data_IF_482200441836
#
_entry.id   IF_482200441836
#
_cell.length_a   1.000
_cell.length_b   1.000
_cell.length_c   1.000
_cell.angle_alpha   90.00
_cell.angle_beta   90.00
_cell.angle_gamma   90.00
#
_symmetry.space_group_name_H-M   'P 1'
#
loop_
_entity.id
_entity.type
_entity.pdbx_description
1 polymer ?
#
# COMPACT_ATOMS: atom_id res chain seq x y z
N UNK A 1 78.37 44.56 42.36
CA UNK A 1 77.02 44.40 41.99
C UNK A 1 76.57 43.37 42.08
N UNK A 2 75.67 42.52 42.67
CA UNK A 2 75.12 41.23 43.04
C UNK A 2 73.97 41.07 41.92
N UNK A 3 74.25 39.86 41.27
CA UNK A 3 73.12 39.56 40.15
C UNK A 3 71.97 39.26 41.02
N UNK A 4 70.34 39.55 40.86
CA UNK A 4 69.00 39.23 41.15
C UNK A 4 68.79 37.32 40.53
N UNK A 5 68.85 36.36 41.37
CA UNK A 5 68.48 35.49 40.84
C UNK A 5 67.01 35.41 41.17
N UNK A 6 66.27 35.33 39.95
CA UNK A 6 64.31 35.43 39.88
C UNK A 6 64.45 33.73 39.95
N UNK A 7 64.05 33.60 41.24
CA UNK A 7 63.47 32.18 41.55
C UNK A 7 61.51 32.07 41.11
N UNK A 8 61.54 31.73 39.79
CA UNK A 8 60.37 31.29 39.44
C UNK A 8 59.71 29.81 40.24
N UNK A 9 58.54 31.39 40.66
CA UNK A 9 57.35 29.73 41.68
C UNK A 9 56.93 29.61 40.46
N UNK A 10 57.18 27.92 40.51
CA UNK A 10 55.91 27.04 39.47
C UNK A 10 54.38 26.93 40.53
N UNK A 11 53.78 27.51 40.03
CA UNK A 11 52.30 27.55 40.67
C UNK A 11 52.00 26.04 40.56
N UNK A 12 51.79 25.27 41.35
CA UNK A 12 51.74 23.80 41.13
C UNK A 12 50.16 23.71 40.82
N UNK A 13 49.70 23.25 39.81
CA UNK A 13 48.08 23.11 39.68
C UNK A 13 47.79 21.47 39.99
N UNK A 14 46.33 21.99 40.73
CA UNK A 14 45.84 20.93 41.68
C UNK A 14 45.15 19.80 40.92
N UNK A 15 46.15 18.57 41.12
CA UNK A 15 45.67 17.28 40.46
C UNK A 15 44.01 17.00 40.94
N UNK A 16 43.31 17.03 39.96
CA UNK A 16 42.03 16.38 40.21
C UNK A 16 42.13 15.35 40.82
N UNK A 17 40.98 14.78 41.93
CA UNK A 17 40.94 13.72 43.03
C UNK A 17 40.41 12.76 41.88
N UNK A 18 41.57 11.55 41.72
CA UNK A 18 41.27 10.45 41.34
C UNK A 18 40.22 9.34 41.97
N UNK A 19 38.56 9.81 41.66
CA UNK A 19 38.70 8.34 42.81
C UNK A 19 38.43 7.27 42.45
N UNK A 20 39.34 6.70 43.30
CA UNK A 20 40.02 5.24 43.74
C UNK A 20 38.46 4.60 44.24
N UNK A 21 38.05 3.62 43.69
CA UNK A 21 36.42 3.01 43.84
C UNK A 21 37.01 1.40 44.72
N UNK A 22 36.64 1.51 45.69
CA UNK A 22 37.08 0.25 46.67
C UNK A 22 36.28 -0.88 46.04
N UNK A 23 36.70 -2.22 46.45
CA UNK A 23 36.36 -3.21 46.13
C UNK A 23 34.96 -3.57 46.66
N UNK A 24 34.42 -2.77 47.46
CA UNK A 24 33.36 -2.45 48.42
C UNK A 24 32.18 -1.63 47.19
N UNK A 25 32.90 -0.56 46.75
CA UNK A 25 32.22 0.47 45.77
C UNK A 25 31.78 0.14 44.56
N UNK A 26 32.38 -1.00 43.71
CA UNK A 26 32.04 -2.35 42.69
C UNK A 26 31.15 -2.73 43.21
N UNK A 27 30.68 -3.38 44.39
CA UNK A 27 29.62 -4.42 45.04
C UNK A 27 28.72 -3.61 44.85
N UNK A 28 28.33 -2.43 45.58
CA UNK A 28 27.48 -1.54 45.99
C UNK A 28 27.17 -0.94 44.99
N UNK A 29 27.64 -0.56 43.74
CA UNK A 29 27.62 0.00 42.27
C UNK A 29 26.80 -0.92 41.27
N UNK A 30 27.26 -2.21 41.65
CA UNK A 30 26.62 -3.10 41.12
C UNK A 30 25.32 -3.76 41.61
N UNK A 31 25.52 -3.72 42.46
CA UNK A 31 23.75 -4.02 43.67
C UNK A 31 23.02 -3.15 43.07
N UNK A 32 23.31 -1.44 43.10
CA UNK A 32 22.49 -0.62 42.95
C UNK A 32 21.89 -0.78 40.88
N UNK A 33 23.09 -0.67 40.30
CA UNK A 33 22.74 -1.28 39.20
C UNK A 33 21.73 -2.08 38.79
N UNK A 34 21.87 -3.58 39.17
CA UNK A 34 20.75 -4.26 39.22
C UNK A 34 19.49 -4.09 40.18
N UNK A 35 19.49 -3.34 40.95
CA UNK A 35 18.06 -3.27 41.48
C UNK A 35 17.40 -1.85 40.65
N UNK A 36 18.01 -1.00 39.85
CA UNK A 36 18.04 -0.33 38.75
C UNK A 36 17.22 -0.56 38.17
N UNK A 37 17.67 -1.83 37.11
CA UNK A 37 17.45 -2.98 36.08
C UNK A 37 16.49 -3.52 36.46
N UNK A 38 16.62 -4.10 37.37
CA UNK A 38 15.27 -5.04 37.80
C UNK A 38 13.86 -3.97 38.05
N UNK A 39 13.97 -2.90 38.82
CA UNK A 39 13.22 -2.18 39.19
C UNK A 39 12.59 -1.54 37.47
N UNK A 40 13.36 -1.16 36.61
CA UNK A 40 13.21 -0.83 35.19
C UNK A 40 11.72 -1.87 34.83
N UNK A 41 12.53 -3.19 34.57
CA UNK A 41 12.43 -4.68 34.28
C UNK A 41 10.65 -4.85 34.70
N UNK A 42 10.31 -4.11 36.11
CA UNK A 42 9.46 -4.60 36.77
C UNK A 42 8.27 -3.46 35.78
N UNK A 43 8.65 -2.11 36.41
CA UNK A 43 7.99 -1.22 35.65
C UNK A 43 7.49 -1.19 34.24
N UNK A 44 8.42 -1.95 33.07
CA UNK A 44 7.41 -1.96 31.86
C UNK A 44 6.98 -3.13 31.67
N UNK A 45 6.96 -4.53 32.73
CA UNK A 45 6.01 -5.57 32.68
C UNK A 45 4.62 -5.48 33.41
N UNK A 46 4.97 -4.54 34.58
CA UNK A 46 3.97 -4.94 35.40
C UNK A 46 3.21 -3.11 35.92
N UNK A 47 4.15 -1.75 35.67
CA UNK A 47 3.45 -1.12 35.50
C UNK A 47 1.88 -0.21 34.42
N UNK A 48 0.68 0.08 34.65
CA UNK A 48 -0.13 0.60 34.10
C UNK A 48 0.75 1.87 33.22
N UNK A 49 1.50 2.46 33.14
CA UNK A 49 2.48 3.37 32.67
C UNK A 49 2.54 2.93 31.39
N UNK A 50 2.56 1.72 31.02
CA UNK A 50 2.65 1.34 29.40
C UNK A 50 1.69 0.89 28.75
N UNK A 51 0.49 1.23 29.25
CA UNK A 51 -0.62 0.08 29.16
C UNK A 51 -0.90 0.68 27.78
N UNK A 52 -2.51 -0.35 26.79
CA UNK A 52 -2.27 0.77 25.56
C UNK A 52 -3.60 1.17 26.04
N UNK A 53 -3.77 2.76 25.90
CA UNK A 53 -4.83 3.78 25.97
C UNK A 53 -5.18 4.40 24.59
N UNK A 54 -4.80 4.47 23.98
CA UNK A 54 -4.77 5.12 22.48
C UNK A 54 -4.58 4.19 21.24
N UNK A 55 -6.03 4.14 20.46
CA UNK A 55 -5.36 3.17 19.07
C UNK A 55 -5.73 4.70 18.06
N UNK A 56 -4.60 4.98 17.17
CA UNK A 56 -4.41 6.25 15.82
C UNK A 56 -4.64 5.19 15.07
N UNK A 57 -5.54 5.71 14.33
CA UNK A 57 -5.70 4.99 12.91
C UNK A 57 -5.36 6.13 11.86
N UNK A 58 -4.88 6.08 11.08
CA UNK A 58 -4.29 6.94 9.82
C UNK A 58 -4.30 6.46 8.11
N UNK A 59 -4.55 7.06 7.56
CA UNK A 59 -4.16 6.25 5.71
C UNK A 59 -5.76 5.92 5.07
N UNK A 60 -6.74 6.07 5.50
CA UNK A 60 -8.30 5.89 5.59
C UNK A 60 -8.85 6.43 4.79
N UNK A 61 -9.32 6.24 3.46
CA UNK A 61 -9.98 7.40 2.44
C UNK A 61 -11.31 6.95 2.28
N UNK A 62 -11.93 5.34 1.90
CA UNK A 62 -13.01 4.76 1.96
C UNK A 62 -13.43 4.37 3.19
N UNK A 63 -12.39 3.24 4.27
CA UNK A 63 -12.75 2.40 5.07
C UNK A 63 -13.03 4.01 6.11
N UNK A 64 -13.83 3.24 7.58
CA UNK A 64 -14.02 3.72 8.35
C UNK A 64 -13.13 3.74 9.56
N UNK A 65 -12.56 4.40 10.53
CA UNK A 65 -11.75 4.02 11.83
C UNK A 65 -12.44 3.39 12.92
N UNK A 66 -13.73 3.04 13.14
CA UNK A 66 -14.42 2.49 13.38
C UNK A 66 -14.20 0.76 12.52
N UNK A 67 -13.99 0.93 11.54
CA UNK A 67 -14.16 -0.86 10.54
C UNK A 67 -12.80 -1.06 11.11
N UNK A 68 -11.36 -0.41 10.97
CA UNK A 68 -10.23 -0.60 10.86
C UNK A 68 -10.05 -1.19 12.78
N UNK A 69 -10.71 -0.65 13.61
CA UNK A 69 -10.35 -0.82 15.13
C UNK A 69 -11.20 -1.74 15.44
N UNK A 70 -11.98 -2.34 15.29
CA UNK A 70 -12.96 -3.26 14.97
C UNK A 70 -12.12 -4.61 14.51
N UNK A 71 -11.40 -4.32 13.38
CA UNK A 71 -11.23 -5.56 12.46
C UNK A 71 -9.48 -5.66 13.37
N UNK A 72 -8.74 -4.35 13.48
CA UNK A 72 -7.49 -5.04 14.14
C UNK A 72 -7.85 -5.82 15.59
N UNK A 73 -8.76 -5.61 16.43
CA UNK A 73 -8.92 -5.60 17.31
C UNK A 73 -8.19 -5.96 18.50
N UNK A 74 -7.77 -4.56 18.83
CA UNK A 74 -6.57 -4.09 19.82
C UNK A 74 -6.56 -4.45 21.19
N UNK A 75 -6.18 -5.04 22.19
CA UNK A 75 -6.83 -4.78 23.40
C UNK A 75 -6.35 -3.83 23.92
N UNK A 76 -7.70 -2.92 24.96
CA UNK A 76 -7.38 -1.44 25.39
C UNK A 76 -6.63 -2.20 26.77
N UNK A 77 -5.85 -1.05 27.48
CA UNK A 77 -5.81 -1.67 29.15
C UNK A 77 -4.75 -2.75 29.32
N UNK A 78 -4.05 -3.05 28.27
CA UNK A 78 -2.98 -3.94 28.57
C UNK A 78 -1.49 -3.24 27.97
N UNK A 79 -0.74 -4.35 28.23
CA UNK A 79 1.01 -3.47 28.40
C UNK A 79 1.22 -3.70 26.89
N UNK A 80 2.00 -2.76 26.44
CA UNK A 80 2.11 -2.24 24.99
C UNK A 80 3.08 -3.23 24.59
N UNK A 81 3.96 -3.40 25.10
CA UNK A 81 4.76 -4.59 24.99
C UNK A 81 4.30 -5.72 24.27
N UNK A 82 2.98 -5.99 24.74
CA UNK A 82 2.47 -7.54 24.32
C UNK A 82 1.27 -7.25 23.86
N UNK A 83 1.17 -6.44 22.66
CA UNK A 83 0.10 -6.65 21.39
C UNK A 83 1.25 -6.66 20.36
N UNK A 84 0.28 -7.93 19.86
CA UNK A 84 1.23 -8.96 19.01
C UNK A 84 0.30 -7.94 17.78
N UNK A 85 1.27 -7.15 17.01
CA UNK A 85 1.07 -6.05 15.35
C UNK A 85 0.68 -7.05 14.94
N UNK A 86 1.89 -8.35 14.54
CA UNK A 86 1.86 -8.69 13.61
C UNK A 86 0.31 -9.94 13.50
N UNK A 87 -0.27 -10.28 14.63
CA UNK A 87 -1.54 -11.08 14.43
C UNK A 87 -2.52 -9.90 13.97
N UNK A 88 -2.46 -8.51 14.85
CA UNK A 88 -3.42 -7.70 14.27
C UNK A 88 -3.45 -6.95 12.72
N UNK A 89 -2.39 -6.76 12.33
CA UNK A 89 -1.76 -6.90 11.20
C UNK A 89 -3.14 -8.00 10.11
N UNK A 90 -2.45 -8.99 10.38
CA UNK A 90 -3.12 -10.33 9.76
C UNK A 90 -4.87 -10.09 9.55
N UNK A 91 -5.32 -10.24 10.98
CA UNK A 91 -6.78 -9.46 11.46
C UNK A 91 -7.32 -8.62 10.46
N UNK A 92 -6.67 -7.52 10.09
CA UNK A 92 -7.24 -6.61 9.47
C UNK A 92 -7.05 -6.67 8.07
N UNK A 93 -6.29 -7.45 7.24
CA UNK A 93 -5.85 -7.86 6.22
C UNK A 93 -7.06 -8.75 5.70
N UNK A 94 -7.31 -9.91 6.57
CA UNK A 94 -8.64 -10.91 6.08
C UNK A 94 -9.84 -10.16 6.50
N UNK A 95 -10.15 -9.56 7.41
CA UNK A 95 -11.41 -8.95 7.64
C UNK A 95 -11.63 -7.58 6.27
N UNK A 96 -11.37 -6.91 6.39
CA UNK A 96 -10.89 -5.57 5.59
C UNK A 96 -10.53 -6.12 3.90
N UNK A 97 -10.80 -6.73 2.66
CA UNK A 97 -10.08 -7.01 1.36
C UNK A 97 -9.78 -5.47 0.88
N UNK A 98 -10.50 -4.60 1.32
CA UNK A 98 -10.33 -2.73 0.55
C UNK A 98 -8.79 -2.64 1.22
N UNK A 99 -8.18 -3.27 2.23
CA UNK A 99 -6.81 -2.78 2.56
C UNK A 99 -6.04 -3.28 1.46
N UNK A 100 -5.04 -2.48 0.91
CA UNK A 100 -4.19 -2.75 0.24
C UNK A 100 -2.90 -2.89 1.11
N UNK A 101 -2.62 -2.43 2.33
CA UNK A 101 -1.58 -3.06 3.56
C UNK A 101 -1.91 -1.99 4.39
N UNK A 102 -1.84 -2.53 5.55
CA UNK A 102 -1.81 -2.24 6.58
C UNK A 102 -0.03 -2.26 7.83
N UNK A 103 0.32 -1.30 8.27
CA UNK A 103 0.95 -1.04 9.05
C UNK A 103 0.32 -0.85 10.66
N UNK A 104 1.15 -1.67 11.73
CA UNK A 104 0.62 -1.68 12.94
C UNK A 104 2.29 -1.62 13.94
N UNK A 105 2.26 -0.37 14.85
CA UNK A 105 3.16 -0.20 15.58
C UNK A 105 2.74 0.45 16.60
N UNK A 106 3.82 0.39 17.87
CA UNK A 106 3.54 0.53 19.01
C UNK A 106 4.25 1.82 19.06
N UNK A 107 3.96 2.84 19.68
CA UNK A 107 4.38 4.21 20.20
C UNK A 107 4.29 4.55 21.43
N UNK A 108 5.43 4.67 22.29
CA UNK A 108 5.55 4.78 24.04
C UNK A 108 4.99 6.37 24.10
N UNK A 109 4.42 6.54 24.98
CA UNK A 109 4.01 5.63 26.16
C UNK A 109 2.79 4.55 25.98
N UNK A 110 1.73 5.10 25.36
CA UNK A 110 0.58 4.35 25.33
C UNK A 110 -0.12 4.13 24.23
N UNK A 111 0.46 4.57 22.50
CA UNK A 111 -0.17 4.65 21.74
C UNK A 111 0.54 3.00 21.07
N UNK A 112 -0.70 2.70 20.14
CA UNK A 112 -0.68 1.78 19.29
C UNK A 112 -1.12 2.38 17.55
N UNK A 113 -0.28 2.83 16.58
CA UNK A 113 -0.40 3.16 15.79
C UNK A 113 -0.96 2.15 14.25
N UNK A 114 -1.85 2.55 13.83
CA UNK A 114 -2.59 2.02 12.62
C UNK A 114 -2.34 2.64 11.42
N UNK A 115 -1.33 2.16 10.22
CA UNK A 115 -1.00 2.93 9.04
C UNK A 115 -2.25 2.37 7.88
N UNK A 116 -3.49 2.82 7.21
CA UNK A 116 -3.85 1.99 6.43
C UNK A 116 -3.65 2.45 4.85
N UNK A 117 -3.97 1.92 3.66
CA UNK A 117 -3.39 2.12 2.55
C UNK A 117 -4.40 1.47 2.13
N UNK A 118 -5.17 1.95 1.21
CA UNK A 118 -6.90 1.70 0.89
C UNK A 118 -6.05 1.26 -1.01
N UNK A 119 -7.42 0.24 -1.33
CA UNK A 119 -6.31 -0.35 -2.63
C UNK A 119 -7.54 0.59 -3.29
N UNK A 120 -6.42 0.82 -4.66
CA UNK A 120 -7.75 1.31 -5.61
C UNK A 120 -7.84 0.82 -7.01
N UNK A 121 -8.79 1.00 -7.14
CA UNK A 121 -9.64 0.09 -8.15
C UNK A 121 -8.98 0.95 -9.58
N UNK A 122 -8.57 -0.10 -10.73
CA UNK A 122 -8.05 0.80 -12.05
C UNK A 122 -9.26 -0.21 -12.97
N UNK A 123 -9.90 -1.34 -12.74
CA UNK A 123 -10.90 -1.41 -13.42
C UNK A 123 -11.93 -1.92 -12.68
N UNK A 124 -13.22 -2.26 -13.11
CA UNK A 124 -14.66 -2.83 -12.58
C UNK A 124 -15.26 -3.90 -13.77
N UNK A 125 -15.04 -5.27 -12.90
CA UNK A 125 -15.23 -6.25 -13.31
C UNK A 125 -17.07 -5.98 -13.44
N UNK A 126 -17.97 -6.43 -14.73
CA UNK A 126 -19.39 -6.41 -14.77
C UNK A 126 -19.79 -7.65 -14.79
N UNK A 127 -20.16 -8.48 -13.28
CA UNK A 127 -20.86 -9.32 -13.60
C UNK A 127 -22.02 -9.96 -14.01
N UNK A 128 -22.51 -10.98 -14.63
CA UNK A 128 -23.79 -11.27 -14.67
C UNK A 128 -25.08 -10.73 -14.02
N UNK A 129 -24.64 -10.66 -13.00
CA UNK A 129 -26.38 -10.60 -11.33
C UNK A 129 -25.62 -8.63 -11.51
N UNK A 130 -25.44 -8.00 -13.07
CA UNK A 130 -25.47 -6.80 -13.38
C UNK A 130 -24.18 -5.53 -11.71
N UNK A 131 -23.70 -6.34 -11.22
CA UNK A 131 -22.94 -6.05 -10.06
C UNK A 131 -21.48 -5.59 -10.98
N UNK A 132 -20.60 -4.60 -10.10
CA UNK A 132 -19.47 -4.33 -10.44
C UNK A 132 -18.29 -4.58 -9.51
N UNK A 133 -17.55 -5.94 -9.52
CA UNK A 133 -16.27 -6.16 -8.66
C UNK A 133 -14.95 -5.18 -9.13
N UNK A 134 -14.89 -4.68 -8.01
CA UNK A 134 -13.81 -3.78 -8.35
C UNK A 134 -12.18 -4.32 -8.46
N UNK A 135 -11.53 -4.12 -9.37
CA UNK A 135 -10.11 -4.66 -9.25
C UNK A 135 -8.75 -4.07 -9.35
N UNK A 136 -7.80 -3.65 -8.44
CA UNK A 136 -6.66 -3.60 -8.14
C UNK A 136 -5.45 -3.61 -9.27
N UNK A 137 -4.10 -2.73 -9.14
CA UNK A 137 -3.42 -3.05 -10.23
C UNK A 137 -2.52 -4.32 -10.16
N UNK A 138 -2.41 -5.29 -8.96
CA UNK A 138 -2.44 -6.25 -8.93
C UNK A 138 -3.32 -7.70 -9.43
N UNK A 139 -4.46 -7.41 -9.88
CA UNK A 139 -5.35 -7.99 -9.73
C UNK A 139 -6.33 -8.66 -9.03
N UNK A 140 -5.95 -7.98 -8.02
CA UNK A 140 -7.00 -8.41 -6.71
C UNK A 140 -8.15 -7.86 -6.84
N UNK A 141 -9.26 -8.73 -6.66
CA UNK A 141 -10.99 -8.26 -6.36
C UNK A 141 -10.56 -8.39 -4.78
N UNK A 142 -11.33 -6.81 -4.45
CA UNK A 142 -11.74 -6.68 -3.62
C UNK A 142 -12.95 -5.57 -2.92
N UNK A 143 -13.72 -5.38 -3.82
CA UNK A 143 -15.26 -4.66 -3.42
C UNK A 143 -16.04 -5.31 -4.18
N UNK A 144 -17.41 -5.11 -4.15
CA UNK A 144 -18.46 -5.74 -5.51
C UNK A 144 -19.13 -4.29 -5.22
N UNK A 145 -19.95 -3.08 -5.68
CA UNK A 145 -20.92 -2.72 -5.87
C UNK A 145 -21.77 -2.13 -6.95
N UNK A 146 -22.79 -1.65 -6.63
CA UNK A 146 -24.01 -1.98 -7.63
C UNK A 146 -23.86 -0.86 -9.14
N UNK A 147 -23.23 0.19 -8.77
CA UNK A 147 -22.97 1.33 -10.08
C UNK A 147 -21.28 0.64 -9.97
N UNK A 148 -21.03 1.31 -11.46
CA UNK A 148 -19.85 1.36 -11.58
C UNK A 148 -19.24 2.49 -10.82
N UNK A 149 -17.33 2.71 -10.42
CA UNK A 149 -16.99 3.43 -9.73
C UNK A 149 -16.69 4.68 -10.60
N UNK A 150 -16.83 5.91 -10.94
CA UNK A 150 -16.36 6.95 -11.67
C UNK A 150 -14.92 6.72 -11.99
N UNK A 151 -14.79 7.23 -13.21
CA UNK A 151 -13.48 7.13 -13.53
C UNK A 151 -12.35 6.27 -13.33
N UNK A 152 -13.10 4.95 -13.37
CA UNK A 152 -12.70 3.49 -13.66
C UNK A 152 -13.13 2.73 -14.97
N UNK A 153 -12.74 2.41 -15.85
CA UNK A 153 -12.84 1.42 -17.08
C UNK A 153 -13.89 0.06 -16.25
N UNK A 154 -14.88 -0.15 -16.94
CA UNK A 154 -15.62 -1.29 -16.98
C UNK A 154 -15.11 -2.35 -17.75
N UNK A 155 -14.52 -3.39 -17.62
CA UNK A 155 -14.48 -4.84 -18.07
C UNK A 155 -15.83 -5.43 -17.92
N UNK A 156 -16.37 -5.71 -19.55
CA UNK A 156 -17.44 -6.47 -19.84
C UNK A 156 -17.17 -7.98 -20.64
N UNK A 157 -17.23 -8.98 -20.85
CA UNK A 157 -17.66 -9.65 -21.82
C UNK A 157 -18.58 -9.12 -22.70
N UNK A 158 -18.33 -9.49 -23.90
CA UNK A 158 -19.48 -9.40 -25.35
C UNK A 158 -19.36 -10.68 -26.13
N UNK A 159 -18.50 -11.75 -25.87
CA UNK A 159 -18.53 -12.41 -27.10
C UNK A 159 -18.88 -12.40 -27.79
N UNK A 160 -17.97 -12.68 -29.07
CA UNK A 160 -18.64 -12.99 -30.41
C UNK A 160 -18.70 -14.61 -30.34
N UNK A 161 -19.05 -15.57 -31.01
CA UNK A 161 -19.52 -17.12 -31.85
C UNK A 161 -18.15 -17.33 -31.81
N UNK A 162 -16.76 -16.67 -32.50
CA UNK A 162 -15.84 -16.73 -32.08
C UNK A 162 -15.18 -17.43 -30.90
N UNK A 163 -15.35 -15.96 -30.33
CA UNK A 163 -14.80 -15.64 -28.69
C UNK A 163 -16.04 -16.78 -27.81
N UNK A 164 -16.84 -17.73 -28.05
CA UNK A 164 -17.55 -18.43 -27.49
C UNK A 164 -17.14 -19.94 -27.68
N UNK A 165 -16.48 -20.29 -28.94
CA UNK A 165 -15.92 -21.43 -29.51
C UNK A 165 -14.56 -21.79 -28.42
N UNK A 166 -13.77 -20.19 -28.44
CA UNK A 166 -12.23 -20.42 -27.77
C UNK A 166 -12.80 -20.40 -26.21
N UNK A 167 -13.53 -20.22 -25.18
CA UNK A 167 -13.61 -20.04 -24.08
C UNK A 167 -13.35 -21.92 -23.21
N UNK A 168 -13.17 -22.70 -24.35
CA UNK A 168 -12.21 -24.28 -23.95
C UNK A 168 -11.38 -24.45 -23.79
N UNK A 169 -10.35 -22.99 -24.53
CA UNK A 169 -9.16 -22.94 -24.45
C UNK A 169 -8.82 -22.18 -23.46
N UNK A 170 -9.31 -20.46 -23.59
CA UNK A 170 -9.03 -19.76 -22.82
C UNK A 170 -10.44 -18.97 -22.10
N UNK A 171 -10.27 -19.73 -20.90
CA UNK A 171 -11.53 -19.79 -19.78
C UNK A 171 -11.73 -18.31 -19.51
N UNK A 172 -13.34 -18.26 -18.97
CA UNK A 172 -13.85 -16.54 -19.00
C UNK A 172 -12.46 -15.83 -18.26
N UNK A 173 -11.83 -15.95 -16.92
CA UNK A 173 -11.17 -15.95 -16.23
C UNK A 173 -9.69 -15.46 -16.72
N UNK A 174 -9.53 -16.20 -17.58
CA UNK A 174 -8.27 -15.90 -18.46
C UNK A 174 -8.67 -14.51 -19.69
N UNK A 175 -9.46 -14.52 -20.25
CA UNK A 175 -10.24 -13.25 -20.56
C UNK A 175 -10.54 -11.82 -19.88
N UNK A 176 -10.57 -12.26 -19.00
CA UNK A 176 -10.95 -10.68 -17.83
C UNK A 176 -10.05 -10.95 -17.28
N UNK A 177 -9.20 -11.65 -17.04
CA UNK A 177 -7.27 -11.17 -16.48
C UNK A 177 -6.77 -10.68 -17.70
N UNK A 178 -6.87 -10.73 -18.87
CA UNK A 178 -6.56 -10.00 -20.22
C UNK A 178 -6.92 -8.45 -20.06
N UNK A 179 -8.10 -8.07 -20.03
CA UNK A 179 -8.76 -7.03 -19.78
C UNK A 179 -8.69 -5.92 -18.75
N UNK A 180 -8.40 -6.87 -17.62
CA UNK A 180 -7.70 -6.33 -16.47
C UNK A 180 -6.09 -5.74 -16.49
N UNK A 181 -5.02 -6.41 -17.34
CA UNK A 181 -4.00 -6.19 -17.83
C UNK A 181 -3.45 -4.86 -19.08
N UNK A 182 -4.69 -5.12 -19.89
CA UNK A 182 -5.12 -4.22 -20.40
C UNK A 182 -5.63 -2.36 -19.93
N UNK A 183 -6.79 -2.72 -19.16
CA UNK A 183 -6.97 -1.62 -18.17
C UNK A 183 -5.70 -0.84 -17.39
N UNK A 184 -4.67 -1.76 -17.02
CA UNK A 184 -3.60 -1.62 -15.93
C UNK A 184 -2.20 -1.03 -16.87
N UNK A 185 -2.55 -1.42 -17.97
CA UNK A 185 -1.49 -0.46 -19.18
C UNK A 185 -1.37 0.62 -19.51
N UNK A 186 -3.04 1.22 -19.33
CA UNK A 186 -3.82 2.28 -19.72
C UNK A 186 -2.63 3.49 -19.15
N UNK A 187 -2.15 4.84 -19.65
CA UNK A 187 -1.84 5.63 -19.01
C UNK A 187 -3.09 6.38 -17.94
N UNK A 188 -2.61 7.22 -16.84
CA UNK A 188 -3.67 7.35 -16.27
C UNK A 188 -5.13 8.81 -16.85
N UNK A 189 -4.41 9.51 -18.09
CA UNK A 189 -5.30 10.35 -18.69
C UNK A 189 -5.49 9.94 -20.01
N UNK A 190 -5.50 8.08 -20.07
CA UNK A 190 -5.97 7.84 -21.37
C UNK A 190 -7.26 7.05 -20.65
N UNK A 191 -6.84 6.04 -19.00
CA UNK A 191 -7.67 5.28 -18.22
C UNK A 191 -8.89 6.09 -17.78
N UNK A 192 -8.82 7.36 -17.56
CA UNK A 192 -9.98 7.91 -17.31
C UNK A 192 -10.73 8.90 -18.53
N UNK A 193 -10.23 8.64 -19.53
CA UNK A 193 -11.04 8.97 -21.02
C UNK A 193 -11.66 7.31 -21.50
N UNK A 194 -11.60 5.94 -20.91
CA UNK A 194 -12.08 5.05 -21.19
C UNK A 194 -12.94 4.61 -20.62
N UNK A 195 -13.98 4.40 -21.13
CA UNK A 195 -15.18 3.89 -20.19
C UNK A 195 -15.83 2.13 -20.10
N UNK A 196 -14.90 1.69 -20.87
CA UNK A 196 -15.26 0.64 -20.92
C UNK A 196 -14.17 -0.67 -21.72
N UNK A 197 -13.87 -1.88 -21.15
CA UNK A 197 -12.52 -2.07 -21.97
C UNK A 197 -13.83 -3.87 -22.18
N UNK A 198 -13.99 -4.07 -23.24
CA UNK A 198 -14.73 -4.73 -24.33
C UNK A 198 -14.01 -5.78 -24.74
N UNK A 199 -15.07 -7.69 -24.17
CA UNK A 199 -13.81 -8.78 -24.19
C UNK A 199 -14.69 -9.71 -25.45
N UNK A 200 -14.36 -9.51 -26.77
CA UNK A 200 -15.07 -10.07 -27.88
C UNK A 200 -14.07 -11.57 -28.08
N UNK A 201 -13.11 -11.97 -28.04
CA UNK A 201 -12.64 -13.03 -28.31
C UNK A 201 -10.85 -12.91 -27.34
N UNK A 202 -10.42 -13.46 -27.18
CA UNK A 202 -8.66 -13.18 -26.65
C UNK A 202 -7.85 -12.81 -27.08
N UNK A 203 -8.39 -12.43 -28.57
CA UNK A 203 -7.70 -11.68 -29.44
C UNK A 203 -8.25 -10.42 -30.03
N UNK A 204 -9.32 -10.12 -29.30
CA UNK A 204 -10.28 -9.05 -30.03
C UNK A 204 -10.78 -8.36 -28.46
N UNK A 205 -9.84 -7.60 -27.62
CA UNK A 205 -10.43 -6.19 -27.06
C UNK A 205 -10.48 -4.83 -27.81
N UNK A 206 -11.64 -4.51 -27.05
CA UNK A 206 -11.67 -2.95 -27.68
C UNK A 206 -12.11 -1.97 -26.39
N UNK A 207 -11.57 -0.88 -26.40
CA UNK A 207 -11.88 -0.06 -25.44
C UNK A 207 -13.40 0.98 -26.36
N UNK A 208 -14.01 1.36 -25.13
CA UNK A 208 -14.69 2.63 -25.28
C UNK A 208 -14.23 4.09 -24.97
N UNK A 209 -14.06 4.88 -25.39
CA UNK A 209 -14.28 6.15 -25.14
C UNK A 209 -15.17 6.67 -24.57
N UNK A 210 -15.15 7.72 -23.49
CA UNK A 210 -15.78 8.47 -22.97
C UNK A 210 -16.70 9.44 -24.07
N UNK A 211 -16.18 9.75 -25.16
CA UNK A 211 -16.44 11.03 -26.22
C UNK A 211 -17.20 10.01 -27.54
N UNK A 212 -17.37 8.71 -27.42
CA UNK A 212 -17.81 8.04 -27.75
C UNK A 212 -17.28 6.92 -29.07
N UNK A 213 -15.84 7.18 -29.35
CA UNK A 213 -14.98 6.68 -30.19
C UNK A 213 -14.40 5.34 -29.38
N UNK A 214 -13.56 4.84 -30.32
CA UNK A 214 -13.52 3.07 -29.94
C UNK A 214 -11.65 3.16 -30.43
N UNK A 215 -11.29 2.40 -29.68
CA UNK A 215 -10.09 1.58 -29.70
C UNK A 215 -10.25 0.20 -30.35
N UNK A 216 -9.43 -0.04 -31.07
CA UNK A 216 -9.17 -1.31 -31.54
C UNK A 216 -8.06 -1.79 -30.73
N UNK A 217 -7.87 -3.01 -29.59
CA UNK A 217 -6.52 -3.02 -29.23
C UNK A 217 -5.88 -4.41 -29.80
N UNK A 218 -7.22 -5.41 -29.55
CA UNK A 218 -6.36 -6.52 -30.53
C UNK A 218 -6.32 -7.43 -28.92
N UNK A 219 -5.11 -8.54 -29.18
CA UNK A 219 -4.83 -9.41 -27.83
C UNK A 219 -4.55 -8.15 -26.45
N UNK A 220 -3.78 -8.83 -25.44
CA UNK A 220 -2.80 -8.07 -24.16
C UNK A 220 -1.54 -7.78 -24.86
N UNK A 221 -0.94 -8.52 -25.89
CA UNK A 221 0.30 -8.83 -26.33
C UNK A 221 0.54 -7.14 -26.70
N UNK A 222 1.75 -6.67 -25.96
CA UNK A 222 2.73 -5.67 -26.06
C UNK A 222 1.70 -4.44 -25.85
N UNK A 223 0.85 -4.61 -24.55
CA UNK A 223 0.03 -3.80 -24.03
C UNK A 223 0.75 -2.37 -23.50
N UNK A 224 1.91 -2.21 -22.95
CA UNK A 224 2.45 -0.93 -23.00
C UNK A 224 2.71 0.04 -24.47
N UNK A 225 3.38 -0.69 -25.52
CA UNK A 225 3.51 -0.01 -26.66
C UNK A 225 2.33 0.29 -27.47
N UNK A 226 1.11 -0.30 -27.11
CA UNK A 226 -0.52 0.17 -27.57
C UNK A 226 -0.57 1.33 -27.35
N UNK A 227 -0.37 0.83 -25.59
CA UNK A 227 -0.62 2.33 -24.44
C UNK A 227 -0.19 4.05 -24.88
N UNK A 228 1.56 3.56 -25.14
CA UNK A 228 2.31 4.28 -25.94
C UNK A 228 1.80 5.14 -26.86
N UNK A 229 1.74 4.36 -27.98
CA UNK A 229 0.49 4.62 -29.23
C UNK A 229 -0.54 5.47 -29.03
N UNK A 230 -1.23 4.44 -28.83
CA UNK A 230 -2.32 5.54 -28.67
C UNK A 230 -3.00 6.31 -27.82
N UNK A 231 -1.87 7.02 -26.93
CA UNK A 231 -1.64 8.25 -26.83
C UNK A 231 -1.11 9.19 -26.81
N UNK A 232 -0.57 8.69 -28.04
CA UNK A 232 -0.05 9.76 -29.45
C UNK A 232 -1.26 9.86 -30.64
N UNK A 233 -1.52 9.20 -30.66
CA UNK A 233 -3.04 8.63 -31.91
C UNK A 233 -4.05 9.74 -31.44
N UNK A 234 -4.36 9.89 -29.89
CA UNK A 234 -5.63 10.70 -29.02
C UNK A 234 -5.40 11.98 -29.11
N UNK A 235 -4.12 12.54 -29.61
CA UNK A 235 -4.04 14.43 -30.05
C UNK A 235 -4.82 14.43 -31.48
N UNK A 236 -5.20 13.51 -31.72
CA UNK A 236 -5.72 14.08 -32.96
C UNK A 236 -7.31 13.09 -33.11
N UNK A 237 -8.43 13.91 -33.53
CA UNK A 237 -9.65 13.21 -33.32
C UNK A 237 -10.20 12.36 -34.13
N UNK A 238 -10.72 11.17 -33.96
CA UNK A 238 -11.32 9.98 -34.93
C UNK A 238 -12.20 9.35 -34.09
N UNK A 239 -12.84 8.55 -35.52
CA UNK A 239 -13.95 7.49 -34.09
C UNK A 239 -13.24 6.71 -34.31
N UNK A 240 -12.40 5.88 -34.97
CA UNK A 240 -11.88 4.76 -34.35
C UNK A 240 -10.26 4.65 -34.52
N UNK A 241 -10.03 4.38 -33.58
CA UNK A 241 -8.08 4.11 -33.30
C UNK A 241 -7.84 2.92 -33.47
N UNK A 242 -6.85 2.13 -34.23
CA UNK A 242 -6.36 1.11 -34.23
C UNK A 242 -4.54 0.41 -33.66
N UNK A 243 -4.54 -0.09 -32.84
CA UNK A 243 -3.66 0.11 -31.95
C UNK A 243 -3.19 -2.01 -31.72
N UNK A 244 -3.88 -2.52 -32.19
CA UNK A 244 -3.60 -3.60 -32.36
C UNK A 244 -2.22 -4.21 -33.27
N UNK A 245 -2.06 -4.00 -34.09
CA UNK A 245 -0.99 -3.91 -34.57
C UNK A 245 0.11 -2.16 -34.12
N UNK A 246 0.91 -1.94 -32.95
CA UNK A 246 1.50 -1.03 -32.76
C UNK A 246 2.33 -0.68 -33.51
N UNK A 247 2.97 -1.01 -34.43
CA UNK A 247 3.86 -0.80 -35.15
C UNK A 247 3.47 -0.27 -37.01
N UNK A 248 2.31 -0.84 -36.73
CA UNK A 248 1.27 -0.07 -37.97
C UNK A 248 0.37 0.66 -37.60
N UNK A 249 -0.23 1.71 -36.96
CA UNK A 249 -1.43 2.20 -36.44
C UNK A 249 -2.16 3.13 -37.29
N UNK A 250 -3.49 2.37 -36.77
CA UNK A 250 -4.41 3.49 -38.09
C UNK A 250 -5.59 4.00 -37.28
N UNK A 251 -5.98 5.13 -37.29
CA UNK A 251 -7.20 6.06 -37.49
C UNK A 251 -8.34 6.26 -38.83
N UNK A 252 -9.32 5.98 -37.94
CA UNK A 252 -10.62 6.56 -39.00
C UNK A 252 -11.41 7.42 -38.24
N UNK A 253 -11.65 8.43 -39.37
CA UNK A 253 -12.81 9.41 -39.06
C UNK A 253 -14.17 8.61 -39.55
#
# INVERSE_FOLDING_TARGET
MPEAQLTEERTAEPAAPRLRLSRRGFAVLGLLLVALLGTAGWLVWFSSVLDVRTVAVSGTRVLTVDQVLAAAAVPLGGPLERVDTGAAEARVVRALPRVARVRISTSLPHTVRIGITDRVPIAAVKGADGRFTQVDATGTRFATTTTAPAGVPVVQLALTGAGKAELKVFPERVLLAAAVDVAKALPVPVAGRTSSVVVHSYDDLELQLTDGSRVLWGSSERDARKAVVLSALLRQKAATYDVSAPDDPAVRH
#
